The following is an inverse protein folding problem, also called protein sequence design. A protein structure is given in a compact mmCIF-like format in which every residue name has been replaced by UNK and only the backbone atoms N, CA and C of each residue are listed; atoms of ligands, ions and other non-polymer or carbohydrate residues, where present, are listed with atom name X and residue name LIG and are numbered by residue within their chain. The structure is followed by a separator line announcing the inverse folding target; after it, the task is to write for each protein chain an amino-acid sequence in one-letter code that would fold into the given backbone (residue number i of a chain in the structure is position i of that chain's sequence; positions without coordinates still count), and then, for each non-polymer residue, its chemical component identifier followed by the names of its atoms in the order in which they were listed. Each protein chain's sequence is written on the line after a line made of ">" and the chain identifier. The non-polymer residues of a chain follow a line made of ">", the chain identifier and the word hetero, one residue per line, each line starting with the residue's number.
data_IF_613174979847
#
_entry.id   IF_613174979847
#
_cell.length_a   1.000
_cell.length_b   1.000
_cell.length_c   1.000
_cell.angle_alpha   90.00
_cell.angle_beta   90.00
_cell.angle_gamma   90.00
#
_symmetry.space_group_name_H-M   'P 1'
#
loop_
_entity.id
_entity.type
_entity.pdbx_description
1 polymer ?
#
# COMPACT_ATOMS: atom_id res chain seq x y z
N UNK A 1 5.56 -10.05 -3.85
CA UNK A 1 4.17 -9.03 -3.89
C UNK A 1 4.06 -8.72 -5.38
N UNK A 2 3.35 -8.89 -5.70
CA UNK A 2 3.37 -8.30 -7.25
C UNK A 2 2.52 -7.07 -7.09
N UNK A 3 3.06 -6.06 -8.72
CA UNK A 3 2.59 -4.62 -8.34
C UNK A 3 1.31 -4.47 -7.68
N UNK A 4 1.36 -3.49 -6.78
CA UNK A 4 0.63 -3.27 -5.63
C UNK A 4 -0.85 -2.77 -6.12
N UNK A 5 -1.69 -3.69 -5.46
CA UNK A 5 -3.35 -3.26 -5.40
C UNK A 5 -2.98 -1.51 -5.15
N UNK A 6 -3.94 -0.64 -5.68
CA UNK A 6 -3.99 0.37 -5.59
C UNK A 6 -5.07 0.74 -4.43
N UNK A 7 -5.57 -0.06 -3.58
CA UNK A 7 -6.16 -0.25 -2.50
C UNK A 7 -5.41 -0.84 -1.39
N UNK A 8 -4.43 -0.08 -0.59
CA UNK A 8 -3.85 -0.72 0.51
C UNK A 8 -4.94 -1.40 1.23
N UNK A 9 -4.74 -2.99 0.95
CA UNK A 9 -5.70 -3.58 2.12
C UNK A 9 -5.00 -3.37 3.35
N UNK A 10 -6.28 -3.41 4.39
CA UNK A 10 -5.79 -3.43 5.97
C UNK A 10 -5.89 -1.92 6.38
N UNK A 11 -6.90 -1.58 5.98
CA UNK A 11 -7.65 -0.02 6.82
C UNK A 11 -8.27 -0.40 8.38
N UNK A 12 -9.03 -1.00 7.90
CA UNK A 12 -10.05 -1.53 8.73
C UNK A 12 -11.13 -2.97 8.71
N UNK A 13 -11.31 -3.41 9.81
CA UNK A 13 -12.50 -4.77 9.34
C UNK A 13 -13.42 -4.75 10.51
N UNK A 14 -14.76 -4.97 10.56
CA UNK A 14 -15.67 -5.35 12.13
C UNK A 14 -16.03 -6.97 12.12
N UNK A 15 -15.12 -7.32 12.64
CA UNK A 15 -15.44 -8.61 13.37
C UNK A 15 -16.82 -9.13 13.53
N UNK A 16 -17.39 -10.06 12.84
CA UNK A 16 -18.73 -10.84 13.62
C UNK A 16 -18.58 -11.13 15.05
N UNK A 17 -17.99 -10.73 15.95
CA UNK A 17 -17.96 -11.32 17.30
C UNK A 17 -18.17 -9.58 17.87
N UNK A 18 -18.14 -8.65 16.97
CA UNK A 18 -18.01 -6.91 17.24
C UNK A 18 -19.86 -6.92 18.20
N UNK A 19 -19.75 -6.59 19.12
CA UNK A 19 -21.62 -6.00 19.79
C UNK A 19 -22.02 -4.88 19.47
N UNK A 20 -21.29 -4.27 18.84
CA UNK A 20 -21.71 -2.88 18.05
C UNK A 20 -21.15 -2.25 16.94
N UNK A 21 -21.74 -3.09 16.08
CA UNK A 21 -21.40 -3.28 14.83
C UNK A 21 -21.75 -1.63 14.01
N UNK A 22 -22.66 -1.19 14.54
CA UNK A 22 -23.39 -0.02 13.98
C UNK A 22 -22.66 1.29 14.25
N UNK A 23 -22.42 1.24 15.64
CA UNK A 23 -21.58 2.47 16.11
C UNK A 23 -19.97 2.12 15.60
N UNK A 24 -19.51 0.90 15.27
CA UNK A 24 -18.41 0.97 15.10
C UNK A 24 -18.05 1.48 13.57
N UNK A 25 -19.25 1.25 12.35
CA UNK A 25 -19.16 1.69 11.28
C UNK A 25 -19.60 3.25 11.23
N UNK A 26 -20.48 3.94 12.19
CA UNK A 26 -20.30 5.61 12.34
C UNK A 26 -18.92 5.86 12.63
N UNK A 27 -18.06 5.07 13.20
CA UNK A 27 -17.05 5.86 14.38
C UNK A 27 -15.74 5.42 12.62
N UNK A 28 -15.86 4.35 11.94
CA UNK A 28 -14.85 4.66 10.73
C UNK A 28 -15.66 5.67 9.86
N UNK A 29 -17.13 6.27 9.66
CA UNK A 29 -17.56 7.20 9.05
C UNK A 29 -17.04 8.15 9.47
N UNK A 30 -16.88 8.87 10.42
CA UNK A 30 -16.20 9.88 11.15
C UNK A 30 -14.78 10.29 10.22
N UNK A 31 -13.83 9.44 10.39
CA UNK A 31 -12.76 9.48 9.65
C UNK A 31 -13.03 10.07 7.99
N UNK A 32 -13.98 9.31 7.33
CA UNK A 32 -14.02 9.85 6.03
C UNK A 32 -14.56 11.14 5.79
N UNK A 33 -15.10 12.07 7.22
CA UNK A 33 -15.63 13.18 6.85
C UNK A 33 -14.77 14.40 6.97
N UNK A 34 -15.41 15.17 6.91
CA UNK A 34 -14.28 16.59 6.95
C UNK A 34 -13.54 17.00 8.02
N UNK A 35 -13.89 16.61 9.27
CA UNK A 35 -12.86 16.34 10.78
C UNK A 35 -12.19 15.35 10.82
N UNK A 36 -12.60 14.07 10.58
CA UNK A 36 -11.90 13.15 10.39
C UNK A 36 -10.85 12.94 9.50
N UNK A 37 -10.79 13.90 8.61
CA UNK A 37 -9.61 13.93 7.12
C UNK A 37 -8.92 14.65 7.88
N UNK A 38 -8.99 15.57 8.87
CA UNK A 38 -8.07 16.59 9.03
C UNK A 38 -7.00 15.76 10.26
N UNK A 39 -7.73 15.35 10.55
CA UNK A 39 -6.68 14.46 12.27
C UNK A 39 -5.48 13.40 11.83
N UNK A 40 -5.04 12.98 10.15
CA UNK A 40 -4.03 12.25 9.44
C UNK A 40 -3.06 13.90 9.62
N UNK A 41 -3.52 15.30 9.76
CA UNK A 41 -2.64 16.21 10.04
C UNK A 41 -2.28 16.35 11.71
N UNK A 42 -3.15 15.52 12.70
CA UNK A 42 -3.23 15.75 14.04
C UNK A 42 -3.66 16.85 14.65
N UNK A 43 -3.08 17.46 15.56
CA UNK A 43 -3.96 18.43 16.69
C UNK A 43 -4.25 19.68 15.56
N UNK A 44 -4.90 20.53 15.43
CA UNK A 44 -5.29 21.73 14.66
C UNK A 44 -4.62 23.18 15.89
N UNK A 45 -3.77 23.85 15.40
CA UNK A 45 -2.55 24.73 15.75
C UNK A 45 -1.81 24.42 16.99
N UNK A 46 -1.68 23.06 17.05
CA UNK A 46 -0.28 22.83 17.63
C UNK A 46 -0.07 21.98 16.43
N UNK A 47 -0.16 21.35 15.42
CA UNK A 47 0.44 20.52 14.48
C UNK A 47 0.51 21.06 13.02
N UNK A 48 -1.00 21.37 12.89
CA UNK A 48 -1.31 21.61 11.66
C UNK A 48 -2.23 23.21 11.67
N UNK A 49 -2.35 23.99 10.60
CA UNK A 49 -3.22 25.60 10.72
C UNK A 49 -4.42 25.41 9.35
N UNK A 50 -5.39 25.66 9.10
CA UNK A 50 -5.97 26.08 7.77
C UNK A 50 -6.01 27.06 7.65
N UNK A 51 -5.33 27.44 6.28
CA UNK A 51 -5.13 28.96 5.78
C UNK A 51 -6.17 29.33 5.45
N UNK A 52 -6.28 30.91 4.74
CA UNK A 52 -7.67 31.73 4.09
C UNK A 52 -7.69 30.51 3.09
N UNK A 53 -7.16 29.72 2.39
CA UNK A 53 -8.05 29.07 1.20
C UNK A 53 -8.62 27.58 1.72
N UNK A 54 -8.43 27.44 2.74
CA UNK A 54 -9.43 26.03 3.52
C UNK A 54 -8.16 24.95 3.80
N UNK A 55 -7.05 25.09 3.26
CA UNK A 55 -5.93 24.03 2.65
C UNK A 55 -5.04 23.91 4.34
N UNK A 56 -4.97 22.79 4.74
CA UNK A 56 -4.09 22.67 5.89
C UNK A 56 -2.45 22.48 5.81
N UNK A 57 -1.70 23.06 6.54
CA UNK A 57 -0.28 23.70 6.54
C UNK A 57 0.21 23.41 7.44
N UNK A 58 1.46 22.85 7.81
CA UNK A 58 2.17 21.94 8.76
C UNK A 58 2.76 23.55 9.62
N UNK A 59 2.71 23.54 11.34
CA UNK A 59 3.01 24.56 12.12
C UNK A 59 4.75 24.24 12.02
N UNK A 60 5.62 25.02 13.20
CA UNK A 60 6.77 25.61 13.00
C UNK A 60 6.92 24.28 14.26
N UNK A 61 5.76 23.59 14.92
CA UNK A 61 5.86 22.32 15.86
C UNK A 61 6.99 21.49 15.18
N UNK A 62 6.10 21.32 13.76
CA UNK A 62 6.51 19.98 12.83
C UNK A 62 7.64 20.17 11.74
N UNK A 63 7.63 21.57 11.30
CA UNK A 63 8.74 21.96 10.26
C UNK A 63 10.25 22.62 11.15
N UNK A 64 10.00 22.79 12.32
CA UNK A 64 11.23 22.95 13.35
C UNK A 64 10.62 22.67 14.69
N UNK A 65 10.65 21.42 14.53
CA UNK A 65 10.70 20.80 16.04
C UNK A 65 11.34 21.18 17.32
N UNK A 66 11.11 21.49 18.61
CA UNK A 66 12.23 22.40 19.47
C UNK A 66 12.53 21.22 20.34
N UNK A 67 12.64 19.88 20.18
CA UNK A 67 13.56 19.05 20.57
C UNK A 67 14.37 18.39 19.97
N UNK A 68 14.84 19.19 18.79
CA UNK A 68 15.58 18.78 17.32
C UNK A 68 15.23 17.33 16.16
N UNK A 69 14.06 17.27 17.02
CA UNK A 69 13.52 16.18 15.68
C UNK A 69 13.32 16.24 14.17
N UNK A 70 13.65 15.54 13.44
CA UNK A 70 13.37 15.45 12.24
C UNK A 70 12.09 15.66 11.79
N UNK A 71 11.22 16.73 11.02
CA UNK A 71 10.31 16.84 10.26
C UNK A 71 9.45 14.98 10.05
N UNK A 72 10.15 14.60 9.98
CA UNK A 72 9.05 13.16 9.93
C UNK A 72 9.10 12.40 11.15
N UNK A 73 10.04 12.29 12.20
CA UNK A 73 9.73 11.91 13.15
C UNK A 73 8.80 13.02 14.69
N UNK A 74 8.84 14.09 14.48
CA UNK A 74 7.84 15.39 15.07
C UNK A 74 6.70 14.94 14.34
N UNK A 75 5.81 14.65 13.00
CA UNK A 75 5.29 14.38 12.47
C UNK A 75 4.49 12.89 13.21
N UNK A 76 5.49 11.81 12.91
CA UNK A 76 5.04 10.23 13.48
C UNK A 76 4.74 10.36 15.04
N UNK A 77 4.92 10.90 15.84
CA UNK A 77 4.92 11.10 17.22
C UNK A 77 3.48 11.77 17.37
N UNK A 78 2.65 12.66 16.59
CA UNK A 78 1.16 13.37 16.56
C UNK A 78 0.25 12.85 15.26
N UNK A 79 0.37 11.90 14.23
CA UNK A 79 -0.40 11.23 13.35
C UNK A 79 -0.28 10.06 13.31
N UNK A 80 -1.29 9.69 13.01
CA UNK A 80 -1.33 8.06 12.61
C UNK A 80 -0.86 7.58 11.07
N UNK A 81 -0.51 8.79 10.64
CA UNK A 81 0.13 9.10 9.06
C UNK A 81 1.33 8.51 8.86
N UNK A 82 1.66 7.35 9.60
CA UNK A 82 2.52 6.02 9.01
C UNK A 82 2.06 4.88 9.02
N UNK A 83 0.80 4.90 9.46
CA UNK A 83 -0.14 3.50 9.55
C UNK A 83 -1.36 3.35 9.03
N UNK A 84 -1.94 2.23 8.62
CA UNK A 84 -2.92 2.06 7.81
C UNK A 84 -4.22 2.42 8.79
N UNK A 85 -4.79 3.51 8.24
CA UNK A 85 -6.30 4.22 8.97
C UNK A 85 -7.25 4.17 7.66
N UNK A 86 -8.64 4.44 8.46
CA UNK A 86 -10.02 4.41 7.51
C UNK A 86 -10.39 5.86 7.35
N UNK A 87 -8.89 6.28 6.89
CA UNK A 87 -9.44 7.58 5.92
C UNK A 87 -8.62 8.17 4.39
N UNK A 88 -9.50 8.97 3.90
CA UNK A 88 -8.86 9.48 2.70
C UNK A 88 -7.39 10.02 3.10
N UNK A 89 -6.38 9.18 2.58
CA UNK A 89 -4.87 9.42 2.94
C UNK A 89 -4.81 10.96 1.91
N UNK A 90 -3.35 11.54 2.33
CA UNK A 90 -2.74 12.69 2.03
C UNK A 90 -2.90 13.38 0.94
N UNK A 91 -3.64 14.54 0.40
CA UNK A 91 -2.84 15.35 -0.88
C UNK A 91 -1.66 15.67 -0.69
N UNK A 92 -1.02 15.51 -1.90
CA UNK A 92 0.47 15.54 -2.45
C UNK A 92 1.09 16.88 -1.75
N UNK A 93 0.49 17.96 -1.72
CA UNK A 93 1.22 19.29 -0.69
C UNK A 93 1.70 19.48 0.27
N UNK A 94 0.76 18.37 1.40
CA UNK A 94 1.79 18.29 2.64
C UNK A 94 2.53 17.21 2.56
N UNK A 95 2.72 16.16 1.70
CA UNK A 95 4.13 15.46 1.86
C UNK A 95 5.40 16.29 1.22
N UNK A 96 4.98 17.13 -0.16
CA UNK A 96 6.03 17.52 -0.73
C UNK A 96 6.15 18.82 0.12
N UNK A 97 5.65 19.45 1.01
CA UNK A 97 6.64 19.98 2.19
C UNK A 97 7.26 19.56 3.21
N UNK A 98 6.94 18.37 3.01
CA UNK A 98 7.95 17.75 4.14
C UNK A 98 9.48 16.83 3.69
N UNK A 99 9.86 17.54 2.49
CA UNK A 99 11.10 17.00 1.64
C UNK A 99 11.77 18.48 1.17
N UNK A 100 13.13 18.07 1.14
CA UNK A 100 14.05 19.38 0.71
C UNK A 100 13.32 19.11 -1.24
N UNK A 101 13.58 20.67 -1.67
CA UNK A 101 13.00 21.16 -2.87
C UNK A 101 13.50 20.08 -3.72
N UNK A 102 14.41 19.79 -4.03
CA UNK A 102 15.53 18.39 -4.74
C UNK A 102 14.71 17.22 -5.00
N UNK A 103 14.45 16.79 -3.61
CA UNK A 103 13.95 15.55 -3.70
C UNK A 103 12.40 15.76 -4.47
N UNK A 104 11.65 16.61 -4.39
CA UNK A 104 10.20 17.38 -4.80
C UNK A 104 10.81 17.02 -6.63
N UNK A 105 11.58 17.90 -7.03
CA UNK A 105 12.57 17.73 -8.29
C UNK A 105 12.34 16.74 -8.77
N UNK A 106 13.41 16.03 -8.27
CA UNK A 106 13.78 14.36 -8.73
C UNK A 106 12.71 13.80 -8.98
N UNK A 107 11.44 13.82 -7.56
CA UNK A 107 9.87 13.23 -7.67
C UNK A 107 9.33 13.38 -8.95
N UNK A 108 9.28 14.49 -9.21
CA UNK A 108 8.64 15.30 -10.73
C UNK A 108 8.84 14.39 -12.16
N UNK A 109 10.50 13.91 -11.86
CA UNK A 109 11.19 13.46 -13.25
C UNK A 109 10.38 11.84 -13.15
N UNK A 110 10.28 11.35 -11.88
CA UNK A 110 9.64 10.17 -12.13
C UNK A 110 8.02 10.28 -11.98
N UNK A 111 7.27 11.25 -11.99
CA UNK A 111 5.98 11.40 -12.45
C UNK A 111 5.54 11.21 -13.76
N UNK A 112 6.44 11.35 -14.77
CA UNK A 112 6.76 10.87 -16.17
C UNK A 112 5.91 9.54 -16.27
N UNK A 113 4.73 9.81 -16.92
CA UNK A 113 4.06 8.55 -17.13
C UNK A 113 4.38 7.51 -18.14
N UNK A 114 5.09 8.02 -19.21
CA UNK A 114 5.79 7.52 -20.36
C UNK A 114 7.15 7.01 -19.85
N UNK A 115 7.89 7.33 -19.09
CA UNK A 115 9.15 6.62 -18.74
C UNK A 115 9.11 6.21 -17.24
N UNK A 116 8.36 6.52 -16.25
CA UNK A 116 8.99 5.67 -15.25
C UNK A 116 7.29 4.62 -14.60
N UNK A 117 6.17 4.95 -15.46
CA UNK A 117 4.91 4.31 -15.29
C UNK A 117 4.69 3.02 -15.87
N UNK A 118 5.68 1.98 -15.51
CA UNK A 118 5.19 0.56 -16.22
C UNK A 118 3.44 0.20 -16.10
N UNK A 119 3.27 -0.23 -16.81
CA UNK A 119 1.28 -0.83 -17.19
C UNK A 119 0.74 -1.76 -15.86
N UNK A 120 0.15 -1.51 -15.00
CA UNK A 120 -0.03 -2.04 -13.75
C UNK A 120 -0.79 -2.73 -14.21
N UNK A 121 -1.18 -4.35 -13.49
CA UNK A 121 -2.30 -5.68 -13.63
C UNK A 121 -3.64 -4.83 -13.30
N UNK A 122 -4.67 -4.73 -14.38
CA UNK A 122 -5.70 -3.79 -13.29
C UNK A 122 -6.31 -4.96 -12.24
N UNK A 123 -6.90 -4.60 -11.06
CA UNK A 123 -7.01 -5.01 -9.79
C UNK A 123 -8.40 -6.05 -10.60
N UNK A 124 -7.75 -7.27 -10.11
CA UNK A 124 -8.65 -8.67 -10.93
C UNK A 124 -9.76 -8.88 -9.75
N UNK A 125 -10.73 -9.39 -10.35
CA UNK A 125 -11.91 -9.71 -9.32
C UNK A 125 -11.73 -11.59 -9.87
N UNK A 126 -11.51 -12.37 -8.60
CA UNK A 126 -11.83 -13.45 -8.42
C UNK A 126 -13.26 -14.12 -8.06
N UNK A 127 -13.29 -15.11 -8.61
CA UNK A 127 -14.47 -15.52 -7.92
C UNK A 127 -14.09 -16.81 -6.66
N UNK A 128 -14.96 -17.21 -5.44
CA UNK A 128 -14.71 -17.97 -4.08
C UNK A 128 -13.76 -18.82 -4.98
N UNK A 129 -14.11 -19.48 -5.39
CA UNK A 129 -13.45 -20.81 -5.66
C UNK A 129 -12.04 -20.63 -6.32
N UNK A 130 -11.67 -19.72 -7.15
CA UNK A 130 -10.86 -19.17 -8.14
C UNK A 130 -9.54 -19.13 -6.46
N UNK A 131 -10.67 -17.98 -5.35
CA UNK A 131 -9.75 -17.90 -4.41
C UNK A 131 -9.46 -18.22 -3.29
N UNK A 132 -9.93 -19.67 -3.62
CA UNK A 132 -9.78 -21.35 -2.50
C UNK A 132 -8.86 -21.32 -2.77
N UNK A 133 -8.54 -21.72 -4.44
CA UNK A 133 -7.28 -22.44 -5.10
C UNK A 133 -6.22 -21.54 -5.18
N UNK A 134 -6.18 -20.26 -5.73
CA UNK A 134 -5.23 -19.51 -4.89
C UNK A 134 -4.46 -19.53 -3.85
N UNK A 135 -5.53 -19.15 -2.79
CA UNK A 135 -4.83 -19.42 -1.45
C UNK A 135 -4.37 -20.67 -1.03
N UNK A 136 -4.78 -21.83 -1.44
CA UNK A 136 -4.06 -22.89 -0.82
C UNK A 136 -3.17 -23.62 -1.35
N UNK A 137 -2.17 -22.81 -2.79
CA UNK A 137 -1.32 -22.83 -3.59
C UNK A 137 -0.40 -22.16 -3.43
N UNK A 138 -0.81 -20.58 -3.50
CA UNK A 138 0.17 -19.47 -3.38
C UNK A 138 1.79 -19.44 -2.40
N UNK A 139 0.64 -19.55 -1.12
CA UNK A 139 1.47 -19.46 -0.19
C UNK A 139 2.61 -20.05 -0.35
N UNK A 140 2.43 -21.72 -0.38
CA UNK A 140 3.99 -22.71 -0.42
C UNK A 140 4.66 -22.48 -1.36
N UNK A 141 3.89 -21.97 -3.04
CA UNK A 141 4.67 -22.05 -4.14
C UNK A 141 5.31 -20.38 -3.93
N UNK A 142 5.28 -19.10 -3.08
CA UNK A 142 5.56 -18.06 -2.78
C UNK A 142 6.95 -18.58 -1.83
N UNK A 143 6.96 -19.50 -1.15
CA UNK A 143 8.18 -19.55 0.07
C UNK A 143 8.87 -20.58 -0.66
N UNK A 144 8.70 -21.53 -1.35
CA UNK A 144 9.85 -21.93 -2.38
C UNK A 144 10.60 -21.12 -2.93
N UNK A 145 9.30 -20.23 -3.78
CA UNK A 145 10.01 -19.49 -5.06
C UNK A 145 11.60 -18.91 -4.16
N UNK A 146 11.08 -18.06 -3.19
CA UNK A 146 11.74 -17.08 -2.22
C UNK A 146 12.87 -17.71 -1.68
N UNK A 147 13.18 -19.19 -0.84
CA UNK A 147 13.85 -19.51 -0.61
C UNK A 147 14.74 -19.96 -1.97
N UNK A 148 14.56 -20.11 -2.96
CA UNK A 148 15.19 -21.33 -3.99
C UNK A 148 15.96 -19.74 -4.60
N UNK A 149 15.31 -19.09 -5.12
CA UNK A 149 15.79 -17.26 -5.41
C UNK A 149 16.94 -16.77 -4.44
N UNK A 150 17.01 -16.85 -2.92
CA UNK A 150 17.70 -16.98 -2.11
C UNK A 150 19.18 -17.52 -2.68
N UNK A 151 18.58 -18.84 -2.36
CA UNK A 151 19.98 -20.01 -2.59
C UNK A 151 20.67 -19.85 -4.12
N UNK A 152 20.29 -19.19 -5.23
CA UNK A 152 20.58 -19.28 -6.72
C UNK A 152 21.54 -17.52 -6.61
N UNK A 153 20.59 -16.69 -5.75
CA UNK A 153 21.53 -15.91 -4.89
C UNK A 153 23.14 -15.93 -4.61
N UNK A 154 23.21 -16.49 -3.36
CA UNK A 154 24.30 -16.38 -2.55
C UNK A 154 25.29 -17.34 -3.46
N UNK A 155 24.59 -18.57 -4.30
CA UNK A 155 25.18 -19.53 -4.95
C UNK A 155 25.61 -20.70 -4.00
N UNK A 156 24.18 -21.22 -3.22
CA UNK A 156 24.05 -22.12 -2.99
C UNK A 156 23.45 -23.09 -4.23
N UNK A 157 22.39 -22.74 -4.93
CA UNK A 157 22.36 -23.52 -5.73
C UNK A 157 22.99 -23.26 -7.20
N UNK A 158 22.94 -23.70 -7.91
CA UNK A 158 24.06 -23.33 -9.31
C UNK A 158 22.89 -23.01 -10.97
N UNK A 159 22.83 -22.13 -11.49
CA UNK A 159 21.79 -21.97 -12.17
C UNK A 159 21.61 -22.77 -13.23
N UNK A 160 22.42 -23.76 -13.24
CA UNK A 160 21.96 -25.60 -13.98
C UNK A 160 20.86 -26.08 -13.34
N UNK A 161 20.46 -25.14 -12.41
CA UNK A 161 19.40 -26.53 -11.82
C UNK A 161 18.09 -25.30 -11.86
N UNK A 162 18.08 -24.43 -12.87
CA UNK A 162 17.02 -23.22 -13.35
C UNK A 162 15.43 -24.13 -13.73
N UNK A 163 15.78 -24.74 -14.82
CA UNK A 163 14.99 -25.64 -15.34
C UNK A 163 14.11 -26.39 -14.10
N UNK A 164 14.77 -27.24 -13.64
CA UNK A 164 14.38 -28.10 -12.26
C UNK A 164 13.46 -27.11 -11.74
N UNK A 165 14.28 -26.17 -10.97
CA UNK A 165 13.29 -25.49 -10.43
C UNK A 165 12.03 -24.64 -10.90
N UNK A 166 12.03 -24.51 -12.26
CA UNK A 166 10.84 -24.15 -12.95
C UNK A 166 9.97 -25.18 -13.26
N UNK A 167 10.25 -26.32 -12.65
CA UNK A 167 9.62 -27.78 -13.09
C UNK A 167 8.89 -27.91 -12.00
N UNK A 168 9.49 -27.60 -10.95
CA UNK A 168 8.99 -27.40 -9.37
C UNK A 168 8.26 -27.07 -8.86
N UNK A 169 7.93 -25.38 -9.37
CA UNK A 169 7.37 -24.40 -9.32
C UNK A 169 6.09 -24.90 -10.03
N UNK A 170 6.11 -24.98 -11.14
CA UNK A 170 4.80 -26.02 -11.91
C UNK A 170 4.08 -26.73 -11.30
N UNK A 171 4.72 -27.82 -10.64
CA UNK A 171 4.54 -29.27 -10.25
C UNK A 171 3.21 -28.75 -9.40
N UNK A 172 3.95 -27.69 -8.24
CA UNK A 172 3.00 -26.82 -7.16
C UNK A 172 2.11 -26.52 -7.63
N UNK A 173 1.50 -25.73 -8.76
CA UNK A 173 0.06 -25.58 -9.20
C UNK A 173 0.30 -24.75 -10.11
N UNK A 174 1.50 -23.70 -10.04
CA UNK A 174 1.60 -22.62 -10.64
C UNK A 174 0.65 -22.42 -12.25
N UNK A 175 0.85 -23.34 -13.08
CA UNK A 175 0.14 -23.40 -14.50
C UNK A 175 -1.55 -22.86 -14.03
N UNK A 176 -1.87 -23.85 -13.31
CA UNK A 176 -3.25 -23.73 -12.67
C UNK A 176 -3.68 -22.11 -11.86
N UNK A 177 -2.93 -21.57 -11.22
CA UNK A 177 -2.50 -19.77 -10.57
C UNK A 177 -2.48 -19.26 -11.92
N UNK A 178 -1.89 -19.30 -12.89
CA UNK A 178 -1.27 -18.49 -14.04
C UNK A 178 -3.12 -18.88 -14.54
N UNK A 179 -3.69 -19.76 -14.80
CA UNK A 179 -4.96 -19.52 -15.74
C UNK A 179 -6.02 -19.07 -14.84
N UNK A 180 -6.56 -18.95 -14.15
CA UNK A 180 -7.07 -18.38 -12.74
C UNK A 180 -6.92 -16.93 -13.39
N UNK A 181 -5.51 -16.12 -12.96
CA UNK A 181 -5.09 -15.13 -13.40
C UNK A 181 -5.84 -14.68 -14.55
N UNK A 182 -5.41 -15.51 -15.54
CA UNK A 182 -5.73 -14.89 -17.49
C UNK A 182 -7.13 -14.94 -17.22
N UNK A 183 -8.06 -15.79 -16.55
CA UNK A 183 -9.60 -16.09 -16.35
C UNK A 183 -9.89 -14.49 -16.15
N UNK A 184 -9.68 -14.61 -14.70
CA UNK A 184 -9.96 -12.74 -14.51
C UNK A 184 -9.68 -11.85 -14.95
N UNK A 185 -8.50 -11.48 -15.48
CA UNK A 185 -8.23 -10.58 -16.77
C UNK A 185 -9.14 -11.05 -17.86
N UNK A 186 -9.59 -11.89 -18.10
CA UNK A 186 -10.07 -11.74 -19.57
C UNK A 186 -11.60 -11.16 -19.33
N UNK A 187 -12.00 -11.68 -18.08
CA UNK A 187 -13.36 -11.30 -17.33
C UNK A 187 -13.46 -9.71 -17.34
N UNK A 188 -12.17 -9.13 -17.06
CA UNK A 188 -11.95 -7.73 -16.63
C UNK A 188 -12.18 -6.88 -18.10
N UNK A 189 -11.53 -7.20 -19.10
CA UNK A 189 -11.18 -6.94 -20.55
C UNK A 189 -12.45 -6.71 -21.30
N UNK A 190 -13.45 -7.30 -20.58
CA UNK A 190 -14.70 -7.67 -21.38
C UNK A 190 -15.84 -6.49 -20.45
N UNK A 191 -15.86 -6.15 -19.47
CA UNK A 191 -15.88 -4.94 -18.62
C UNK A 191 -16.22 -3.35 -19.27
#
# INVERSE_FOLDING_TARGET
>A
MWPDNEVVPNAMAISASNKHPEETAMWADYWYGKVGRTYVYGVENVTYTIDDKGEPQWTDFVLKNPDGLTMNEARGAVTFGRSTWPAIFQPWSLTSSTVEDYVEEGRKQYRDQDQFVQPMVPGLSFTEKENDVISQKLNDIETYVDESLVNFIIGNKPMTEWDSYVQEVNHMGMDEVIGIYQDAYDRWQKR
#
